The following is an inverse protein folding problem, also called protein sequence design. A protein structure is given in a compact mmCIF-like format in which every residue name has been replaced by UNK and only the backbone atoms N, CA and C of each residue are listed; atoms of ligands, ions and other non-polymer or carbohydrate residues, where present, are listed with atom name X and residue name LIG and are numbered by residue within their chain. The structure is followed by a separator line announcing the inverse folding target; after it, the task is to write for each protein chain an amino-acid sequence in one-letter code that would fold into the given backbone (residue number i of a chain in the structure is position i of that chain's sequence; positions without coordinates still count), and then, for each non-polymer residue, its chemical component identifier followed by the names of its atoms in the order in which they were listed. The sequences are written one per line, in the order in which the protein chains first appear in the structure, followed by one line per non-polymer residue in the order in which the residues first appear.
data_IF_794439664903
#
_entry.id   IF_794439664903
#
_cell.length_a   1.000
_cell.length_b   1.000
_cell.length_c   1.000
_cell.angle_alpha   90.00
_cell.angle_beta   90.00
_cell.angle_gamma   90.00
#
_symmetry.space_group_name_H-M   'P 1'
#
loop_
_entity.id
_entity.type
_entity.pdbx_description
1 polymer ?
#
# COMPACT_ATOMS: atom_id res chain seq x y z
N UNK A 1 36.21 9.43 -13.45
CA UNK A 1 35.32 10.09 -13.73
C UNK A 1 34.68 8.91 -13.71
N UNK A 2 33.35 8.13 -13.21
CA UNK A 2 33.02 7.03 -14.25
C UNK A 2 31.65 6.88 -13.86
N UNK A 3 31.32 7.14 -15.22
CA UNK A 3 29.30 7.64 -15.97
C UNK A 3 28.82 6.26 -15.31
N UNK A 4 28.25 6.30 -14.37
CA UNK A 4 26.92 5.10 -13.90
C UNK A 4 26.11 5.33 -15.58
N UNK A 5 26.11 4.54 -16.58
CA UNK A 5 24.71 4.45 -17.32
C UNK A 5 24.15 4.02 -16.68
N UNK A 6 22.79 5.34 -16.92
CA UNK A 6 21.46 4.52 -16.62
C UNK A 6 20.57 3.38 -17.38
N UNK A 7 20.81 2.62 -16.41
CA UNK A 7 20.40 1.17 -17.17
C UNK A 7 18.74 1.37 -17.04
N UNK A 8 18.03 2.10 -18.27
CA UNK A 8 16.79 1.72 -18.47
C UNK A 8 16.25 0.46 -18.83
N UNK A 9 16.23 -0.11 -17.47
CA UNK A 9 15.77 -1.31 -17.34
C UNK A 9 14.04 -1.45 -16.90
N UNK A 10 13.43 -1.85 -18.06
CA UNK A 10 12.00 -2.04 -17.58
C UNK A 10 11.87 -2.97 -16.53
N UNK A 11 10.73 -2.30 -15.21
CA UNK A 11 10.67 -3.03 -14.17
C UNK A 11 9.53 -4.26 -14.55
N UNK A 12 9.91 -5.14 -14.29
CA UNK A 12 9.07 -6.63 -14.86
C UNK A 12 8.45 -6.67 -13.84
N UNK A 13 9.17 -6.72 -12.36
CA UNK A 13 7.92 -7.32 -11.27
C UNK A 13 7.48 -6.06 -10.40
N UNK A 14 6.49 -5.54 -9.19
CA UNK A 14 6.04 -5.05 -8.58
C UNK A 14 4.74 -6.15 -7.98
N UNK A 15 5.25 -5.25 -6.93
CA UNK A 15 4.31 -6.11 -5.26
C UNK A 15 3.12 -4.60 -4.94
N UNK A 16 1.84 -5.18 -4.82
CA UNK A 16 1.01 -4.29 -4.01
C UNK A 16 0.15 -5.19 -2.87
N UNK A 17 0.23 -3.88 -2.21
CA UNK A 17 -0.50 -4.27 -1.00
C UNK A 17 -1.65 -3.50 -0.23
N UNK A 18 -2.97 -4.42 -0.63
CA UNK A 18 -4.44 -3.66 0.01
C UNK A 18 -5.69 -4.65 1.04
N UNK A 19 -6.18 -3.83 1.58
CA UNK A 19 -7.03 -4.65 2.51
C UNK A 19 -8.52 -4.92 2.27
N UNK A 20 -8.79 -3.77 1.37
CA UNK A 20 -9.88 -4.06 0.42
C UNK A 20 -11.08 -3.62 1.74
N UNK A 21 -12.26 -3.83 1.08
CA UNK A 21 -13.21 -3.75 2.46
C UNK A 21 -13.09 -4.00 3.55
N UNK A 22 -13.63 -3.74 4.64
CA UNK A 22 -14.00 -4.38 5.89
C UNK A 22 -14.96 -3.99 7.22
N UNK A 23 -15.45 -4.42 7.96
CA UNK A 23 -16.88 -3.93 8.82
C UNK A 23 -16.08 -3.43 9.61
N UNK A 24 -16.60 -2.33 10.18
CA UNK A 24 -16.00 -1.08 11.48
C UNK A 24 -16.09 -1.94 12.86
N UNK A 25 -15.34 -2.03 13.47
CA UNK A 25 -15.91 -2.31 14.84
C UNK A 25 -16.83 -1.81 15.83
N UNK A 26 -17.57 -0.59 15.17
CA UNK A 26 -18.89 -0.88 15.48
C UNK A 26 -20.04 -1.78 15.13
N UNK A 27 -19.85 -2.39 13.95
CA UNK A 27 -20.41 -3.34 13.52
C UNK A 27 -20.22 -4.75 13.67
N UNK A 28 -18.79 -5.07 14.74
CA UNK A 28 -18.77 -6.31 15.13
C UNK A 28 -17.32 -6.54 14.26
N UNK A 29 -16.78 -6.01 13.74
CA UNK A 29 -15.65 -6.09 12.78
C UNK A 29 -14.40 -5.98 13.90
N UNK A 30 -13.35 -7.06 13.48
CA UNK A 30 -12.55 -7.16 14.30
C UNK A 30 -11.35 -7.43 13.33
N UNK A 31 -11.08 -8.38 12.31
CA UNK A 31 -10.32 -8.28 11.33
C UNK A 31 -10.60 -8.14 10.30
N UNK A 32 -9.71 -7.63 8.90
CA UNK A 32 -10.15 -7.79 7.74
C UNK A 32 -8.61 -8.28 7.30
N UNK A 33 -9.03 -8.25 5.61
CA UNK A 33 -8.01 -9.28 5.32
C UNK A 33 -6.46 -8.26 4.83
N UNK A 34 -5.56 -8.51 4.41
CA UNK A 34 -4.59 -7.90 4.23
C UNK A 34 -3.95 -8.48 3.06
N UNK A 35 -3.78 -7.92 1.95
CA UNK A 35 -3.71 -9.10 0.58
C UNK A 35 -2.16 -8.26 0.02
N UNK A 36 -1.17 -9.29 0.00
CA UNK A 36 -0.19 -9.00 -0.99
C UNK A 36 0.09 -9.73 -1.76
N UNK A 37 0.03 -9.08 -3.53
CA UNK A 37 -0.21 -9.43 -4.74
C UNK A 37 1.27 -9.08 -5.37
N UNK A 38 2.28 -9.96 -5.91
CA UNK A 38 3.27 -10.05 -6.87
C UNK A 38 2.84 -10.13 -8.42
N UNK A 39 3.21 -9.21 -8.63
CA UNK A 39 2.71 -9.12 -10.62
C UNK A 39 4.40 -9.85 -11.41
N UNK A 40 4.41 -10.05 -12.32
CA UNK A 40 5.10 -10.14 -13.73
C UNK A 40 4.49 -9.79 -14.53
N UNK A 41 4.64 -8.48 -15.08
CA UNK A 41 4.34 -7.85 -15.90
C UNK A 41 2.77 -7.66 -15.60
N UNK A 42 2.07 -8.29 -16.65
CA UNK A 42 0.35 -8.00 -16.67
C UNK A 42 0.27 -9.34 -15.45
N UNK A 43 0.93 -10.21 -15.48
CA UNK A 43 0.64 -11.65 -14.83
C UNK A 43 0.44 -11.44 -13.29
N UNK A 44 -0.36 -11.82 -12.24
CA UNK A 44 -0.33 -12.29 -11.16
C UNK A 44 0.45 -13.55 -10.81
N UNK A 45 1.78 -13.62 -10.01
CA UNK A 45 2.62 -14.42 -10.09
C UNK A 45 2.58 -15.14 -8.60
N UNK A 46 2.30 -14.31 -7.59
CA UNK A 46 1.81 -14.99 -5.97
C UNK A 46 0.92 -13.73 -5.68
N UNK A 47 0.10 -14.43 -4.81
CA UNK A 47 -0.60 -13.83 -3.79
C UNK A 47 -0.49 -14.18 -2.43
N UNK A 48 -0.35 -13.60 -1.21
CA UNK A 48 -0.14 -13.64 -0.09
C UNK A 48 -1.29 -13.11 0.91
N UNK A 49 -2.05 -13.92 1.58
CA UNK A 49 -3.61 -13.18 2.23
C UNK A 49 -2.87 -13.46 3.71
N UNK A 50 -3.19 -12.55 4.85
CA UNK A 50 -2.90 -12.25 5.96
C UNK A 50 -4.14 -11.55 6.89
N UNK A 51 -4.38 -11.96 7.86
CA UNK A 51 -5.40 -10.77 8.76
C UNK A 51 -4.83 -10.20 9.66
N UNK A 52 -5.19 -8.78 9.74
CA UNK A 52 -4.87 -7.24 10.35
C UNK A 52 -6.28 -6.95 11.41
N UNK A 53 -5.93 -6.50 12.41
CA UNK A 53 -7.15 -6.23 13.82
C UNK A 53 -7.88 -4.73 12.89
N UNK A 54 -8.84 -4.46 12.52
CA UNK A 54 -9.36 -3.03 12.41
C UNK A 54 -8.91 -2.64 13.76
N UNK A 55 -8.18 -1.09 13.20
CA UNK A 55 -7.86 -0.10 14.18
C UNK A 55 -6.66 -0.53 14.65
N UNK A 56 -6.43 -2.12 14.10
CA UNK A 56 -4.70 -2.29 15.59
C UNK A 56 -3.97 -1.48 14.99
N UNK A 57 -2.45 -2.11 15.40
CA UNK A 57 -0.99 -1.52 14.92
C UNK A 57 -0.24 -2.96 14.43
N UNK A 58 -0.75 -4.05 13.94
CA UNK A 58 -0.42 -5.38 13.37
C UNK A 58 0.12 -4.89 12.03
N UNK A 59 -0.41 -4.04 11.58
CA UNK A 59 -0.52 -4.08 10.03
C UNK A 59 1.20 -4.24 9.34
N UNK A 60 1.87 -3.44 9.85
CA UNK A 60 3.30 -3.34 9.55
C UNK A 60 4.24 -4.59 9.61
N UNK A 61 3.47 -5.26 10.45
CA UNK A 61 4.52 -7.11 11.19
C UNK A 61 3.47 -8.02 10.04
N UNK A 62 2.29 -8.17 9.79
CA UNK A 62 1.84 -9.05 8.76
C UNK A 62 1.98 -8.62 7.18
N UNK A 63 2.53 -7.48 6.94
CA UNK A 63 2.74 -6.90 5.50
C UNK A 63 3.76 -7.34 5.82
N UNK A 64 5.09 -7.35 6.75
CA UNK A 64 6.74 -7.63 6.81
C UNK A 64 6.43 -9.01 6.31
N UNK A 65 5.42 -10.11 7.40
CA UNK A 65 5.52 -11.47 6.93
C UNK A 65 4.95 -11.88 5.87
N UNK A 66 3.79 -11.33 4.83
CA UNK A 66 3.63 -12.05 4.06
C UNK A 66 4.65 -11.04 2.83
N UNK A 67 5.40 -10.25 2.56
CA UNK A 67 6.62 -10.02 2.22
C UNK A 67 8.10 -10.86 2.63
N UNK A 68 7.93 -11.09 3.50
CA UNK A 68 9.53 -12.32 3.62
C UNK A 68 8.54 -13.66 2.85
N UNK A 69 8.07 -14.06 2.73
CA UNK A 69 6.98 -15.31 1.66
C UNK A 69 7.57 -15.61 0.51
N UNK A 70 7.89 -14.11 0.16
CA UNK A 70 8.14 -13.59 -1.37
C UNK A 70 9.36 -13.80 -1.85
N UNK A 71 10.53 -14.13 -1.26
CA UNK A 71 11.15 -14.18 -0.99
C UNK A 71 12.18 -14.97 -2.52
N UNK A 72 13.13 -14.42 -3.31
CA UNK A 72 13.97 -12.94 -3.45
C UNK A 72 12.76 -12.36 -3.54
N UNK A 73 13.13 -10.91 -2.76
CA UNK A 73 12.10 -9.78 -3.21
C UNK A 73 12.96 -8.64 -3.62
N UNK A 74 12.91 -8.33 -4.90
CA UNK A 74 14.22 -7.42 -5.93
C UNK A 74 12.97 -6.13 -6.24
N UNK A 75 11.56 -6.16 -5.93
CA UNK A 75 10.68 -5.41 -6.44
C UNK A 75 10.10 -4.35 -5.98
N UNK A 76 9.73 -3.20 -6.61
CA UNK A 76 8.66 -1.80 -5.70
C UNK A 76 7.69 -2.89 -5.05
N UNK A 77 7.84 -2.23 -3.78
CA UNK A 77 6.23 -2.51 -2.71
C UNK A 77 5.56 -1.03 -3.18
N UNK A 78 4.00 -1.40 -3.75
CA UNK A 78 3.29 -0.56 -3.54
C UNK A 78 2.27 -0.55 -2.18
N UNK A 79 1.63 0.27 -1.84
CA UNK A 79 1.08 0.38 -0.68
C UNK A 79 -0.47 1.37 -0.88
N UNK A 80 -1.64 0.59 -0.84
CA UNK A 80 -2.54 1.15 -0.94
C UNK A 80 -3.27 2.33 0.02
N UNK A 81 -2.31 3.19 0.04
CA UNK A 81 -2.14 4.26 1.08
C UNK A 81 -1.64 3.79 2.51
N UNK A 82 -1.63 4.66 3.46
CA UNK A 82 -0.54 4.36 4.88
C UNK A 82 -1.49 3.39 5.70
N UNK A 83 -2.74 3.27 5.91
CA UNK A 83 -3.90 2.98 7.06
C UNK A 83 -4.62 1.70 6.16
N UNK A 84 -4.65 1.36 7.04
CA UNK A 84 -5.28 -0.25 6.65
C UNK A 84 -6.48 -0.80 7.73
N UNK A 85 -7.75 -0.99 7.23
CA UNK A 85 -8.51 -1.76 8.24
C UNK A 85 -8.91 -0.32 9.17
N UNK A 86 -9.47 0.36 8.57
CA UNK A 86 -9.65 1.52 9.46
C UNK A 86 -8.05 2.59 9.41
N UNK A 87 -7.73 2.68 10.89
CA UNK A 87 -6.57 3.50 11.26
C UNK A 87 -5.70 2.23 11.54
N UNK A 88 -5.36 1.09 10.96
CA UNK A 88 -4.22 0.28 11.29
C UNK A 88 -3.16 0.73 10.34
N UNK A 89 -1.93 0.48 10.65
CA UNK A 89 -1.02 1.73 9.94
C UNK A 89 0.14 0.90 9.39
N UNK A 90 0.41 0.94 8.23
CA UNK A 90 1.72 -0.17 7.61
C UNK A 90 2.59 1.25 7.63
N UNK A 91 3.59 1.46 8.37
CA UNK A 91 5.43 2.07 8.01
C UNK A 91 5.50 1.64 7.08
N UNK A 92 5.88 2.53 5.60
CA UNK A 92 6.85 2.34 4.91
C UNK A 92 8.00 2.15 4.89
N UNK A 93 8.61 2.92 5.62
CA UNK A 93 10.03 2.94 6.07
C UNK A 93 10.76 1.98 6.90
N UNK A 94 10.09 1.24 7.57
CA UNK A 94 10.07 -0.16 8.12
C UNK A 94 10.12 -1.22 6.86
N UNK A 95 9.32 -1.01 6.39
CA UNK A 95 9.11 -2.28 4.65
C UNK A 95 10.63 -2.01 3.95
N UNK A 96 10.77 -0.71 3.70
CA UNK A 96 11.81 -0.22 3.38
C UNK A 96 13.11 -0.68 3.47
N UNK A 97 13.80 -0.44 4.76
CA UNK A 97 14.36 -0.56 5.38
C UNK A 97 14.79 -2.49 5.86
N UNK A 98 13.86 -3.23 5.78
CA UNK A 98 13.83 -4.41 5.83
C UNK A 98 14.19 -5.15 3.87
N UNK A 99 13.40 -4.44 3.25
CA UNK A 99 13.23 -5.16 2.21
C UNK A 99 14.21 -4.86 0.97
N UNK A 100 15.22 -3.38 1.64
CA UNK A 100 16.18 -2.83 0.12
C UNK A 100 15.32 -2.31 -1.02
N UNK A 101 13.94 -2.38 -1.11
CA UNK A 101 13.32 -1.98 -2.05
C UNK A 101 12.75 -0.90 -1.86
N UNK A 102 12.07 0.14 -3.23
CA UNK A 102 11.37 1.39 -3.09
C UNK A 102 9.98 1.13 -2.14
N UNK A 103 9.61 1.80 -1.71
CA UNK A 103 8.35 1.59 -0.99
C UNK A 103 7.56 3.02 -1.00
N UNK A 104 7.04 2.49 -2.29
CA UNK A 104 5.47 4.23 -2.39
C UNK A 104 4.35 3.61 -1.85
N UNK A 105 3.54 4.71 -1.13
CA UNK A 105 2.47 4.77 -0.98
C UNK A 105 1.52 5.53 -1.73
N UNK A 106 0.73 5.12 -2.19
CA UNK A 106 0.03 5.58 -3.17
C UNK A 106 -1.82 5.47 -3.29
N UNK A 107 -2.18 7.21 -2.69
CA UNK A 107 -3.17 7.90 -2.81
C UNK A 107 -4.22 8.20 -3.48
N UNK A 108 -5.38 8.00 -3.70
CA UNK A 108 -6.36 8.67 -5.12
C UNK A 108 -6.84 9.81 -5.13
N UNK A 109 -6.71 10.67 -3.78
CA UNK A 109 -7.17 11.72 -3.55
C UNK A 109 -6.60 12.27 -2.45
N UNK A 110 -5.97 13.69 -2.46
CA UNK A 110 -5.13 14.41 -1.73
C UNK A 110 -5.57 14.30 0.12
N UNK A 111 -4.92 13.94 0.88
CA UNK A 111 -5.42 13.53 1.96
C UNK A 111 -5.91 15.08 2.75
N UNK A 112 -6.43 14.92 4.23
CA UNK A 112 -6.65 16.20 4.62
C UNK A 112 -6.17 15.57 6.01
N UNK A 113 -5.26 15.96 6.21
CA UNK A 113 -4.01 15.65 7.96
C UNK A 113 -4.87 16.34 8.94
N UNK A 114 -5.77 17.37 8.90
CA UNK A 114 -6.41 18.27 9.74
C UNK A 114 -7.22 17.25 10.07
N UNK A 115 -8.09 16.76 9.35
CA UNK A 115 -9.22 15.84 9.46
C UNK A 115 -8.89 14.81 9.91
N UNK A 116 -7.21 13.81 9.53
CA UNK A 116 -7.30 12.99 10.29
C UNK A 116 -6.42 12.46 11.48
N UNK A 117 -6.04 13.85 11.36
CA UNK A 117 -5.39 14.16 13.27
C UNK A 117 -6.42 14.30 14.14
N UNK A 118 -7.87 15.08 14.17
CA UNK A 118 -9.14 15.38 14.47
C UNK A 118 -9.27 13.87 14.92
N UNK A 119 -9.87 12.54 14.07
CA UNK A 119 -10.41 11.63 13.90
C UNK A 119 -9.37 10.56 14.56
N UNK A 120 -8.11 10.75 14.78
CA UNK A 120 -6.73 10.11 15.40
C UNK A 120 -7.07 10.33 17.05
N UNK A 121 -7.31 11.61 17.54
CA UNK A 121 -7.31 12.26 18.91
C UNK A 121 -8.68 11.89 19.46
N UNK A 122 -9.78 11.70 18.51
CA UNK A 122 -11.02 11.67 19.36
C UNK A 122 -11.50 10.34 19.33
N UNK A 123 -10.91 9.06 18.60
CA UNK A 123 -11.18 7.84 19.00
C UNK A 123 -9.95 7.02 19.40
N UNK A 124 -8.56 7.30 19.76
CA UNK A 124 -7.85 6.53 19.58
C UNK A 124 -6.86 7.02 20.90
N UNK A 125 -6.74 6.25 22.05
CA UNK A 125 -5.75 6.75 23.29
C UNK A 125 -4.38 6.93 23.16
N UNK A 126 -4.01 6.02 22.00
CA UNK A 126 -2.60 5.84 21.07
C UNK A 126 -2.52 7.09 20.11
N UNK A 127 -3.10 7.97 19.86
CA UNK A 127 -3.40 8.81 19.03
C UNK A 127 -1.83 9.95 18.79
N UNK A 128 -1.53 9.56 19.32
CA UNK A 128 0.46 10.52 19.24
C UNK A 128 1.38 9.53 18.50
N UNK A 129 1.23 7.86 19.00
CA UNK A 129 2.05 7.40 18.43
C UNK A 129 1.28 7.25 16.84
N UNK A 130 0.15 6.60 16.54
CA UNK A 130 -0.37 6.61 15.03
C UNK A 130 -0.14 8.03 14.26
N UNK A 131 -0.27 9.27 15.04
CA UNK A 131 -0.16 10.58 14.02
C UNK A 131 1.61 10.47 14.08
N UNK A 132 2.81 10.65 14.97
CA UNK A 132 3.96 10.42 14.79
C UNK A 132 4.41 9.31 13.10
N UNK A 133 3.33 8.40 13.32
CA UNK A 133 4.05 7.63 12.15
C UNK A 133 3.33 8.00 10.35
N UNK A 134 2.25 8.50 10.48
CA UNK A 134 1.54 9.49 9.90
C UNK A 134 2.31 10.76 9.14
N UNK A 135 2.57 11.57 10.34
CA UNK A 135 3.06 13.07 10.62
C UNK A 135 4.61 12.59 9.54
N UNK A 136 5.51 11.54 9.94
CA UNK A 136 7.09 11.16 9.46
C UNK A 136 6.88 10.63 7.98
N UNK A 137 5.71 10.75 7.18
CA UNK A 137 5.80 10.33 5.78
C UNK A 137 6.00 11.58 4.95
N UNK A 138 7.04 11.19 4.05
CA UNK A 138 7.78 12.03 3.30
C UNK A 138 6.39 13.20 2.39
N UNK A 139 7.45 14.40 1.70
CA UNK A 139 6.57 14.69 0.95
C UNK A 139 5.69 14.33 0.23
N UNK A 140 4.33 14.97 -0.12
CA UNK A 140 3.27 14.75 -0.53
C UNK A 140 3.46 15.11 -2.21
N UNK A 141 4.00 13.78 -3.34
CA UNK A 141 4.29 14.61 -4.46
C UNK A 141 2.54 13.53 -5.38
N UNK A 142 2.90 14.10 -6.31
CA UNK A 142 1.63 13.86 -7.53
C UNK A 142 2.44 13.97 -8.43
N UNK A 143 1.31 12.34 -9.34
CA UNK A 143 1.52 12.19 -11.08
C UNK A 143 0.09 11.60 -11.65
N UNK A 144 0.47 12.52 -12.72
CA UNK A 144 -0.82 11.98 -13.82
C UNK A 144 -0.22 10.47 -14.43
N UNK A 145 -1.14 9.12 -14.21
CA UNK A 145 -0.27 8.04 -14.45
C UNK A 145 -1.54 7.60 -15.96
N UNK A 146 -2.71 8.11 -16.14
CA UNK A 146 -3.72 7.92 -16.79
C UNK A 146 -4.29 9.01 -17.35
N UNK A 147 -4.50 9.37 -19.12
CA UNK A 147 -4.74 10.34 -19.70
C UNK A 147 -6.02 11.34 -19.09
N UNK A 148 -7.24 10.13 -18.85
CA UNK A 148 -8.62 11.02 -18.97
C UNK A 148 -8.93 10.91 -17.02
N UNK A 149 -7.87 10.44 -16.49
CA UNK A 149 -8.24 10.79 -15.27
C UNK A 149 -7.44 11.50 -14.08
N UNK A 150 -7.92 12.05 -13.16
CA UNK A 150 -7.17 12.76 -12.28
C UNK A 150 -5.82 12.38 -11.55
N UNK A 151 -5.10 12.92 -11.03
CA UNK A 151 -3.83 12.37 -10.63
C UNK A 151 -3.88 11.79 -9.34
N UNK A 152 -2.91 10.68 -9.25
CA UNK A 152 -2.49 10.35 -7.68
C UNK A 152 -1.49 10.88 -7.14
N UNK A 153 -1.64 10.46 -5.53
CA UNK A 153 -0.81 11.44 -4.80
C UNK A 153 -0.01 10.35 -4.48
N UNK A 154 1.43 10.55 -4.19
CA UNK A 154 1.91 9.57 -3.49
C UNK A 154 3.28 10.25 -2.22
N UNK A 155 3.96 9.11 -1.67
CA UNK A 155 5.17 9.23 -0.94
C UNK A 155 6.08 7.97 -0.89
N UNK A 156 6.96 8.41 -1.47
CA UNK A 156 8.49 7.73 -1.67
C UNK A 156 9.13 7.68 -0.83
N UNK A 157 10.06 5.99 -0.65
CA UNK A 157 10.71 5.82 0.33
C UNK A 157 11.81 4.95 -0.58
N UNK A 158 13.27 5.38 -0.47
CA UNK A 158 13.77 4.10 -0.92
C UNK A 158 14.36 4.67 -2.51
N UNK A 159 13.99 5.58 -2.89
CA UNK A 159 13.99 6.13 -4.36
C UNK A 159 13.76 7.07 -4.39
N UNK A 160 14.37 7.96 -5.80
CA UNK A 160 14.00 9.39 -6.26
C UNK A 160 12.83 9.35 -6.62
N UNK A 161 12.21 11.01 -6.76
CA UNK A 161 11.24 11.04 -7.31
C UNK A 161 10.66 10.54 -8.84
N UNK A 162 12.00 10.81 -9.73
CA UNK A 162 11.74 10.12 -11.17
C UNK A 162 11.37 9.02 -11.07
N UNK A 163 12.29 8.61 -10.45
CA UNK A 163 12.45 6.57 -10.36
C UNK A 163 10.98 6.59 -9.40
N UNK A 164 10.40 7.04 -8.92
CA UNK A 164 8.65 6.60 -7.88
C UNK A 164 7.76 6.72 -9.21
N UNK A 165 7.89 7.90 -9.66
CA UNK A 165 6.62 8.05 -10.99
C UNK A 165 7.21 7.56 -12.52
N UNK A 166 8.21 7.22 -12.46
CA UNK A 166 8.34 5.93 -13.84
C UNK A 166 7.45 4.98 -13.11
N UNK A 167 7.92 3.90 -11.89
CA UNK A 167 7.12 3.27 -11.11
C UNK A 167 5.75 3.34 -11.34
N UNK A 168 5.16 4.17 -10.93
CA UNK A 168 3.53 4.51 -11.05
C UNK A 168 3.55 4.99 -12.43
N UNK A 169 4.26 5.08 -13.69
CA UNK A 169 3.01 5.29 -14.76
C UNK A 169 3.31 3.98 -15.56
N UNK A 170 4.85 3.27 -14.90
CA UNK A 170 5.01 1.52 -16.20
C UNK A 170 3.99 0.63 -15.57
N UNK A 171 3.40 0.90 -14.39
CA UNK A 171 2.56 0.25 -13.54
C UNK A 171 0.67 0.68 -13.36
N UNK A 172 0.36 1.74 -14.13
CA UNK A 172 -0.94 2.43 -14.31
C UNK A 172 -1.54 2.28 -15.78
N UNK A 173 -1.22 1.03 -16.45
CA UNK A 173 -1.67 0.47 -17.84
C UNK A 173 -3.02 0.35 -17.93
N UNK A 174 -4.10 -0.09 -16.59
CA UNK A 174 -5.66 -0.65 -16.92
C UNK A 174 -6.06 1.13 -16.08
N UNK A 175 -5.80 1.17 -15.26
CA UNK A 175 -6.35 2.25 -14.68
C UNK A 175 -5.35 3.24 -14.23
N UNK A 176 -5.87 4.42 -12.99
CA UNK A 176 -4.89 6.03 -12.65
C UNK A 176 -4.49 4.75 -11.49
N UNK A 177 -5.13 4.05 -10.68
CA UNK A 177 -4.34 2.64 -9.88
C UNK A 177 -3.89 2.29 -10.43
N UNK A 178 -2.26 1.79 -9.88
CA UNK A 178 -1.28 0.80 -10.22
C UNK A 178 -1.86 -0.10 -10.45
N UNK A 179 -1.37 -1.23 -11.31
CA UNK A 179 -2.02 -2.69 -11.54
C UNK A 179 -1.92 -3.53 -10.26
N UNK A 180 -0.48 -3.78 -9.83
CA UNK A 180 -0.45 -4.14 -7.94
C UNK A 180 -1.50 -4.32 -7.49
N UNK A 181 -1.53 -2.65 -6.93
CA UNK A 181 -2.70 -2.52 -6.26
C UNK A 181 -3.79 -2.65 -6.66
N UNK A 182 -4.23 -2.55 -7.50
CA UNK A 182 -5.35 -2.97 -7.94
C UNK A 182 -6.17 -4.82 -7.71
N UNK A 183 -5.11 -5.23 -8.23
CA UNK A 183 -5.17 -6.34 -8.26
C UNK A 183 -5.28 -7.09 -6.67
N UNK A 184 -4.50 -6.42 -5.97
CA UNK A 184 -4.32 -6.84 -4.38
C UNK A 184 -5.98 -6.47 -3.57
N UNK A 185 -6.57 -5.11 -4.66
CA UNK A 185 -7.52 -4.92 -3.98
C UNK A 185 -8.73 -5.84 -4.32
N UNK A 186 -8.71 -6.26 -5.53
CA UNK A 186 -9.77 -7.08 -6.13
C UNK A 186 -9.92 -8.18 -5.31
N UNK A 187 -8.63 -8.77 -4.68
CA UNK A 187 -8.62 -10.63 -4.04
C UNK A 187 -8.81 -10.02 -2.79
N UNK A 188 -8.39 -8.88 -2.03
CA UNK A 188 -9.15 -8.94 -0.72
C UNK A 188 -10.63 -8.44 -0.81
N UNK A 189 -11.63 -7.89 -1.85
CA UNK A 189 -12.53 -7.62 -1.81
C UNK A 189 -13.15 -9.17 -1.88
N UNK A 190 -12.61 -9.73 -3.24
CA UNK A 190 -13.58 -10.97 -3.31
C UNK A 190 -13.62 -12.33 -1.95
N UNK A 191 -12.24 -11.85 -1.38
CA UNK A 191 -12.45 -12.65 0.15
C UNK A 191 -13.36 -12.30 1.62
N UNK A 192 -13.15 -10.63 1.20
CA UNK A 192 -14.53 -10.27 2.16
C UNK A 192 -15.82 -10.53 1.91
N UNK A 193 -16.48 -10.84 0.86
CA UNK A 193 -17.66 -10.93 0.20
C UNK A 193 -17.97 -12.78 0.58
N UNK A 194 -17.59 -13.54 -0.03
CA UNK A 194 -17.08 -14.65 0.56
C UNK A 194 -17.20 -15.11 2.42
N UNK A 195 -16.59 -13.99 2.82
CA UNK A 195 -16.66 -14.04 4.19
C UNK A 195 -18.19 -14.22 5.10
N UNK A 196 -18.67 -13.02 4.62
CA UNK A 196 -20.40 -12.67 4.29
C UNK A 196 -20.72 -13.91 4.00
N UNK A 197 -20.54 -14.75 2.92
CA UNK A 197 -21.95 -15.54 2.28
C UNK A 197 -21.60 -17.01 3.19
N UNK A 198 -20.64 -17.09 4.09
CA UNK A 198 -20.37 -18.25 4.34
C UNK A 198 -20.95 -18.37 6.23
N UNK A 199 -21.89 -17.04 6.79
CA UNK A 199 -22.24 -16.58 7.81
C UNK A 199 -23.70 -16.40 7.99
N UNK A 200 -23.85 -16.80 6.69
CA UNK A 200 -26.23 -16.56 6.85
C UNK A 200 -26.04 -18.00 6.75
#
# INVERSE_FOLDING_TARGET
MHRRASRNSTITNCVGIDDGPFLSRRLGGSTAPLVVAQLNGPHLVKARVGRIRVDGLDATLVASKLLGSLQPLDSPILLAGATFAGFNIINPRVLQRRFRTPTIVVIGSRPNDRAVKRALVRHFPDWRKRWRILSALGPLCQVRTFRNEGPIFYEAFGCEDNEARRILKEWSYVSRTPEPLRVAGLVARGLFQHNLSTRL
#
